data_IF_362133255053
#
_entry.id   IF_362133255053
#
_cell.length_a   1.000
_cell.length_b   1.000
_cell.length_c   1.000
_cell.angle_alpha   90.00
_cell.angle_beta   90.00
_cell.angle_gamma   90.00
#
_symmetry.space_group_name_H-M   'P 1'
#
loop_
_entity.id
_entity.type
_entity.pdbx_description
1 polymer ?
#
# COMPACT_ATOMS: atom_id res chain seq x y z
N UNK A 1 -22.49 -15.95 11.25
CA UNK A 1 -22.48 -15.66 9.17
C UNK A 1 -21.66 -17.05 8.67
N UNK A 2 -20.38 -16.71 8.88
CA UNK A 2 -19.18 -17.89 8.25
C UNK A 2 -19.23 -18.91 8.82
N UNK A 3 -19.37 -19.18 9.58
CA UNK A 3 -19.56 -20.53 10.20
C UNK A 3 -20.60 -21.79 9.35
N UNK A 4 -21.59 -21.40 8.64
CA UNK A 4 -22.39 -22.09 7.72
C UNK A 4 -21.84 -22.45 6.17
N UNK A 5 -20.62 -21.72 5.87
CA UNK A 5 -19.89 -21.71 4.83
C UNK A 5 -19.41 -23.16 4.67
N UNK A 6 -19.61 -23.71 3.34
CA UNK A 6 -18.61 -25.40 3.47
C UNK A 6 -17.41 -25.47 3.30
N UNK A 7 -16.94 -24.21 2.78
CA UNK A 7 -15.65 -23.80 2.46
C UNK A 7 -14.86 -22.48 2.88
N UNK A 8 -13.74 -22.38 3.61
CA UNK A 8 -13.11 -21.45 4.23
C UNK A 8 -11.88 -20.91 4.05
N UNK A 9 -11.40 -19.40 3.15
CA UNK A 9 -10.69 -19.19 2.79
C UNK A 9 -10.11 -18.07 3.07
N UNK A 10 -8.22 -17.92 3.81
CA UNK A 10 -8.19 -17.11 4.34
C UNK A 10 -6.93 -16.53 3.73
N UNK A 11 -6.88 -14.95 3.86
CA UNK A 11 -5.58 -14.54 3.44
C UNK A 11 -4.50 -14.05 4.74
N UNK A 12 -3.24 -13.99 4.00
CA UNK A 12 -2.00 -13.26 4.57
C UNK A 12 -2.66 -11.85 4.94
N UNK A 13 -2.26 -11.23 5.82
CA UNK A 13 -2.17 -11.62 7.07
C UNK A 13 -3.21 -12.34 7.66
N UNK A 14 -3.19 -12.92 8.61
CA UNK A 14 -3.99 -13.58 9.16
C UNK A 14 -4.32 -12.97 10.37
N UNK A 15 -5.81 -12.37 11.02
CA UNK A 15 -5.56 -11.54 11.85
C UNK A 15 -6.71 -12.21 12.97
N UNK A 16 -7.32 -13.85 12.49
CA UNK A 16 -8.07 -14.52 13.73
C UNK A 16 -7.80 -16.13 12.78
N UNK A 17 -6.77 -16.85 13.82
CA UNK A 17 -7.11 -18.40 13.06
C UNK A 17 -7.73 -18.84 13.76
N UNK A 18 -8.35 -19.91 12.61
CA UNK A 18 -9.56 -20.70 12.44
C UNK A 18 -9.17 -22.08 11.73
N UNK A 19 -10.30 -23.26 11.83
CA UNK A 19 -10.08 -24.06 10.84
C UNK A 19 -10.39 -23.59 9.32
N UNK A 20 -9.69 -23.76 8.22
CA UNK A 20 -9.52 -23.17 7.04
C UNK A 20 -9.34 -24.19 6.14
N UNK A 21 -9.86 -24.20 4.72
CA UNK A 21 -9.46 -24.88 3.79
C UNK A 21 -7.97 -24.67 3.22
N UNK A 22 -8.14 -23.20 2.87
CA UNK A 22 -7.13 -22.65 2.38
C UNK A 22 -5.99 -21.52 3.40
N UNK A 23 -4.82 -20.95 3.26
CA UNK A 23 -4.77 -19.80 3.46
C UNK A 23 -3.46 -19.41 2.10
N UNK A 24 -4.23 -18.20 1.83
CA UNK A 24 -3.54 -17.71 0.55
C UNK A 24 -2.48 -16.42 1.37
N UNK A 25 -1.88 -16.19 0.16
CA UNK A 25 -0.77 -14.96 0.73
C UNK A 25 -1.67 -13.56 0.69
N UNK A 26 -1.16 -12.61 0.53
CA UNK A 26 -1.75 -11.44 0.58
C UNK A 26 -2.37 -10.89 -0.73
N UNK A 27 -3.63 -10.77 -1.10
CA UNK A 27 -4.50 -10.47 -2.00
C UNK A 27 -4.30 -8.94 -2.70
N UNK A 28 -3.74 -8.10 -4.32
CA UNK A 28 -3.98 -7.71 -4.21
C UNK A 28 -4.44 -7.25 -5.86
N UNK A 29 -4.99 -6.16 -5.90
CA UNK A 29 -5.20 -5.65 -7.60
C UNK A 29 -4.13 -5.51 -7.83
N UNK A 30 -3.64 -6.14 -9.44
CA UNK A 30 -2.52 -6.03 -10.11
C UNK A 30 -2.47 -4.25 -10.80
N UNK A 31 -1.26 -4.22 -10.54
CA UNK A 31 -1.23 -2.60 -11.76
C UNK A 31 -2.04 -2.87 -13.17
N UNK A 32 -2.38 -1.76 -14.33
CA UNK A 32 -2.86 -1.61 -15.58
C UNK A 32 -1.90 -1.05 -16.00
N UNK A 33 -1.19 -0.08 -15.32
CA UNK A 33 -0.65 0.90 -16.27
C UNK A 33 1.45 0.55 -15.75
N UNK A 34 2.45 0.32 -16.67
CA UNK A 34 3.83 0.70 -16.40
C UNK A 34 4.06 1.50 -15.47
N UNK A 35 5.00 1.30 -14.16
CA UNK A 35 5.81 2.48 -13.62
C UNK A 35 6.28 3.47 -14.52
N UNK A 36 6.50 3.51 -15.48
CA UNK A 36 7.15 4.39 -16.29
C UNK A 36 6.19 5.36 -17.10
N UNK A 37 4.95 4.91 -17.39
CA UNK A 37 3.95 5.39 -17.74
C UNK A 37 3.21 5.87 -17.07
N UNK A 38 2.95 5.72 -15.68
CA UNK A 38 2.03 6.42 -14.66
C UNK A 38 3.29 8.00 -14.21
N UNK A 39 4.62 7.30 -14.18
CA UNK A 39 5.50 8.73 -13.57
C UNK A 39 5.87 9.83 -15.31
N UNK A 40 5.44 9.51 -16.55
CA UNK A 40 5.27 10.17 -17.29
C UNK A 40 4.01 10.66 -17.24
N UNK A 41 3.01 10.51 -17.37
CA UNK A 41 1.59 10.61 -16.90
C UNK A 41 1.31 11.93 -15.82
N UNK A 42 2.30 11.55 -14.59
CA UNK A 42 2.54 12.15 -13.28
C UNK A 42 3.55 13.72 -13.76
N UNK A 43 4.08 13.74 -14.74
CA UNK A 43 4.95 14.45 -15.42
C UNK A 43 6.59 14.17 -14.18
N UNK A 44 6.83 13.00 -13.97
CA UNK A 44 7.90 12.41 -13.02
C UNK A 44 8.98 11.92 -13.62
N UNK A 45 10.24 12.28 -13.27
CA UNK A 45 11.38 11.56 -14.15
C UNK A 45 11.57 10.65 -13.39
N UNK A 46 11.87 9.49 -14.30
CA UNK A 46 11.87 8.00 -13.61
C UNK A 46 13.45 8.02 -12.33
N UNK A 47 14.47 9.42 -12.59
CA UNK A 47 15.79 9.56 -11.95
C UNK A 47 15.38 9.96 -10.34
N UNK A 48 14.19 10.53 -10.08
CA UNK A 48 14.12 11.37 -8.83
C UNK A 48 13.07 9.99 -8.39
N UNK A 49 13.08 10.23 -6.59
CA UNK A 49 12.31 9.23 -5.78
C UNK A 49 11.21 9.78 -5.95
N UNK A 50 10.02 8.69 -6.05
CA UNK A 50 8.74 9.46 -5.61
C UNK A 50 8.38 8.66 -4.38
N UNK A 51 7.36 9.05 -3.61
CA UNK A 51 6.73 8.89 -2.23
C UNK A 51 5.37 9.18 -2.83
N UNK A 52 5.03 8.05 -2.41
CA UNK A 52 3.03 8.01 -2.37
C UNK A 52 2.49 8.29 -0.93
N UNK A 53 1.96 9.22 -0.97
CA UNK A 53 1.22 8.94 0.77
C UNK A 53 -0.49 8.67 0.60
N UNK A 54 -0.57 7.56 1.09
CA UNK A 54 -2.28 7.32 1.04
C UNK A 54 -2.88 7.19 2.66
N UNK A 55 -3.82 7.35 2.32
CA UNK A 55 -4.93 7.81 3.70
C UNK A 55 -6.14 6.95 4.04
N UNK A 56 -6.19 5.38 3.00
CA UNK A 56 -7.12 4.73 2.42
C UNK A 56 -8.65 5.60 1.91
N UNK A 57 -8.25 6.68 1.32
CA UNK A 57 -9.73 6.94 0.48
C UNK A 57 -10.34 7.73 1.22
N UNK A 58 -9.70 8.00 2.32
CA UNK A 58 -10.63 9.42 3.50
C UNK A 58 -10.13 10.60 3.28
N UNK A 59 -10.81 11.76 2.10
CA UNK A 59 -10.12 12.93 1.73
C UNK A 59 -9.48 13.67 3.09
N UNK A 60 -8.64 14.07 3.36
CA UNK A 60 -8.08 14.46 4.85
C UNK A 60 -7.45 15.63 4.18
N UNK A 61 -6.91 16.88 4.30
CA UNK A 61 -6.21 17.91 4.10
C UNK A 61 -4.85 17.90 5.35
N UNK A 62 -3.75 17.64 4.77
CA UNK A 62 -2.93 17.42 5.79
C UNK A 62 -1.90 18.66 5.90
N UNK A 63 -1.91 19.08 6.92
CA UNK A 63 -1.04 20.69 7.34
C UNK A 63 0.37 20.12 7.24
N UNK A 64 1.07 19.33 6.76
CA UNK A 64 2.65 19.16 6.71
C UNK A 64 3.02 19.43 4.73
N UNK A 65 1.50 19.30 3.85
CA UNK A 65 1.85 19.58 2.52
C UNK A 65 2.94 20.85 2.31
N UNK A 66 3.29 22.11 3.22
CA UNK A 66 3.86 22.78 2.81
C UNK A 66 4.93 22.50 3.04
N UNK A 67 5.41 22.09 3.88
CA UNK A 67 6.75 21.10 4.44
C UNK A 67 7.32 20.68 3.24
N UNK A 68 6.57 19.69 2.59
CA UNK A 68 6.73 18.55 1.34
C UNK A 68 7.62 19.49 0.54
N UNK A 69 6.75 20.05 0.15
CA UNK A 69 7.44 21.37 -0.86
C UNK A 69 8.82 21.63 -0.74
N UNK A 70 9.31 21.49 0.56
CA UNK A 70 10.72 21.57 0.71
C UNK A 70 11.54 20.81 0.46
N UNK A 71 11.31 19.59 0.05
CA UNK A 71 12.24 18.25 0.01
C UNK A 71 12.01 18.05 -1.57
N UNK A 72 13.43 18.85 -2.33
CA UNK A 72 13.23 19.18 -3.46
C UNK A 72 14.12 17.72 -4.66
N UNK A 73 14.19 17.11 -3.79
CA UNK A 73 15.03 15.62 -4.15
C UNK A 73 14.37 14.78 -4.53
N UNK A 74 12.84 14.54 -3.93
CA UNK A 74 11.46 13.12 -3.52
C UNK A 74 10.54 14.29 -4.48
N UNK A 75 9.67 13.44 -5.30
CA UNK A 75 8.10 13.82 -5.80
C UNK A 75 7.42 13.22 -4.41
N UNK A 76 6.52 13.80 -3.79
CA UNK A 76 5.06 13.43 -3.35
C UNK A 76 4.13 13.60 -3.99
N UNK A 77 3.26 12.23 -4.23
CA UNK A 77 1.71 11.87 -4.65
C UNK A 77 1.25 11.65 -3.72
N UNK A 78 0.15 12.48 -3.58
CA UNK A 78 -1.27 12.54 -2.38
C UNK A 78 -2.63 12.43 -3.24
N UNK A 79 -2.94 11.06 -3.19
CA UNK A 79 -4.70 10.72 -4.28
C UNK A 79 -5.36 11.55 -2.52
N UNK A 80 -6.90 11.54 -3.13
CA UNK A 80 -7.51 12.56 -2.24
C UNK A 80 -7.63 13.59 -1.52
N UNK A 81 -6.46 14.06 -1.65
CA UNK A 81 -5.90 14.99 -0.86
C UNK A 81 -7.26 16.53 -1.00
N UNK A 82 -7.38 16.69 -2.66
CA UNK A 82 -7.81 18.15 -3.13
C UNK A 82 -9.13 17.46 -3.86
N UNK A 83 -9.98 18.56 -4.52
CA UNK A 83 -11.37 18.12 -5.15
C UNK A 83 -10.45 18.07 -7.03
N UNK A 84 -9.58 18.83 -7.06
CA UNK A 84 -9.03 18.90 -8.73
C UNK A 84 -7.77 18.33 -8.61
N UNK A 85 -6.94 18.28 -9.46
CA UNK A 85 -5.30 17.81 -9.93
C UNK A 85 -4.68 19.53 -9.22
N UNK A 86 -3.86 19.24 -8.64
CA UNK A 86 -3.10 20.04 -8.28
C UNK A 86 -0.97 19.96 -7.98
N UNK A 87 -0.19 20.63 -9.09
CA UNK A 87 0.89 20.76 -8.45
C UNK A 87 1.93 21.97 -8.01
N UNK A 88 2.16 21.45 -6.79
CA UNK A 88 3.07 22.63 -6.35
C UNK A 88 4.40 22.06 -5.82
N UNK A 89 5.41 22.42 -6.84
CA UNK A 89 6.76 21.83 -7.16
C UNK A 89 6.60 20.47 -7.43
N UNK A 90 7.34 19.92 -6.06
CA UNK A 90 7.03 17.93 -6.20
C UNK A 90 6.28 17.64 -5.70
N UNK A 91 5.75 18.20 -5.45
CA UNK A 91 4.28 17.54 -4.20
C UNK A 91 2.98 17.83 -5.30
N UNK A 92 2.21 16.47 -6.02
CA UNK A 92 1.34 16.49 -6.57
C UNK A 92 0.17 15.57 -5.87
N UNK A 93 -1.11 16.67 -6.39
CA UNK A 93 -2.14 16.17 -5.10
C UNK A 93 -3.21 15.95 -6.23
N UNK A 94 -4.13 14.85 -5.94
CA UNK A 94 -4.80 13.90 -6.91
C UNK A 94 -5.93 13.93 -6.33
N UNK A 95 -7.52 14.52 -6.81
CA UNK A 95 -8.38 14.40 -6.57
C UNK A 95 -8.92 12.60 -6.03
N UNK A 96 -10.14 12.95 -5.25
CA UNK A 96 -10.83 11.62 -4.64
C UNK A 96 -10.80 10.56 -5.82
N UNK A 97 -11.30 10.83 -6.94
CA UNK A 97 -11.71 10.24 -8.14
C UNK A 97 -11.00 11.22 -9.20
N UNK A 98 -9.74 10.37 -9.56
CA UNK A 98 -9.04 10.77 -10.41
C UNK A 98 -8.41 9.22 -11.19
N UNK A 99 -8.15 9.55 -12.20
CA UNK A 99 -8.67 8.89 -13.32
C UNK A 99 -7.07 7.72 -13.39
N UNK A 100 -5.98 7.91 -11.89
CA UNK A 100 -4.89 7.33 -11.30
C UNK A 100 -5.65 5.83 -10.77
N UNK A 101 -5.42 4.91 -11.59
CA UNK A 101 -5.30 3.27 -10.30
C UNK A 101 -4.72 3.64 -9.46
N UNK A 102 -5.00 2.89 -8.08
CA UNK A 102 -4.25 3.15 -6.83
C UNK A 102 -3.34 2.27 -7.16
N UNK A 103 -3.55 0.64 -7.02
CA UNK A 103 -2.11 -0.23 -7.67
C UNK A 103 -0.91 0.63 -8.88
N UNK A 104 -1.82 1.37 -10.09
CA UNK A 104 -0.51 1.85 -10.66
C UNK A 104 -0.07 2.82 -9.78
N UNK A 105 -0.22 3.82 -9.03
CA UNK A 105 0.42 4.56 -8.24
C UNK A 105 1.61 4.05 -7.23
N UNK A 106 1.05 2.86 -6.75
CA UNK A 106 2.30 2.31 -6.00
C UNK A 106 3.26 1.25 -6.35
N UNK A 107 2.44 1.18 -7.84
CA UNK A 107 3.84 0.22 -8.57
C UNK A 107 4.85 1.67 -9.14
N UNK A 108 4.42 2.98 -9.50
CA UNK A 108 5.57 4.21 -9.46
C UNK A 108 6.35 4.29 -9.03
N UNK A 109 6.08 3.99 -7.07
CA UNK A 109 6.64 4.55 -6.11
C UNK A 109 8.04 3.79 -6.22
N UNK A 110 8.68 4.47 -4.77
CA UNK A 110 9.83 4.04 -4.16
C UNK A 110 9.54 3.81 -2.87
N UNK A 111 8.37 4.55 -2.43
CA UNK A 111 8.16 4.48 -1.42
C UNK A 111 6.70 4.62 -1.05
N UNK A 112 5.91 4.01 -0.29
CA UNK A 112 4.72 4.51 0.49
C UNK A 112 4.43 4.82 1.60
N UNK A 113 4.03 6.33 1.91
CA UNK A 113 3.60 6.43 3.37
C UNK A 113 2.04 6.54 3.73
N UNK A 114 1.46 5.88 4.58
CA UNK A 114 -0.16 5.71 4.67
C UNK A 114 -0.12 5.02 5.65
N UNK A 115 -1.51 4.96 6.34
CA UNK A 115 -2.33 4.06 7.22
C UNK A 115 -2.25 2.57 6.70
N UNK A 116 -1.66 1.58 8.19
CA UNK A 116 -2.21 0.40 7.70
C UNK A 116 -3.31 -0.30 7.17
N UNK A 117 -3.23 -1.12 6.45
CA UNK A 117 -4.41 -1.55 6.22
C UNK A 117 -4.81 -2.84 4.97
N UNK A 118 -5.04 -3.36 4.80
CA UNK A 118 -4.98 -4.86 4.20
C UNK A 118 -4.87 -4.60 2.89
N UNK A 119 -5.76 -3.61 2.24
CA UNK A 119 -5.41 -3.52 0.45
C UNK A 119 -4.05 -2.80 0.24
N UNK A 120 -3.78 -1.64 1.09
CA UNK A 120 -2.73 -0.82 1.15
C UNK A 120 -1.15 -1.65 1.26
N UNK A 121 -1.95 -2.74 2.50
CA UNK A 121 -0.24 -3.42 2.80
C UNK A 121 -0.16 -4.81 1.26
N UNK A 122 -1.07 -5.22 0.88
CA UNK A 122 -0.84 -6.44 0.26
C UNK A 122 -0.45 -5.39 -1.59
N UNK A 123 -0.75 -4.60 -1.93
CA UNK A 123 -0.45 -3.23 -3.16
C UNK A 123 1.09 -3.42 -2.99
N UNK A 124 1.53 -2.79 -1.44
CA UNK A 124 2.91 -2.54 -1.62
C UNK A 124 3.81 -4.12 -1.47
N UNK A 125 3.24 -4.94 -0.78
CA UNK A 125 3.79 -6.17 -0.53
C UNK A 125 4.12 -6.80 -1.88
N UNK A 126 3.29 -6.73 -2.88
CA UNK A 126 3.30 -7.17 -4.01
C UNK A 126 4.44 -5.97 -5.46
N UNK A 127 4.32 -4.86 -4.80
CA UNK A 127 5.47 -3.72 -5.51
C UNK A 127 6.91 -3.53 -4.81
N UNK A 128 7.14 -4.43 -3.80
CA UNK A 128 8.39 -4.83 -3.59
C UNK A 128 9.23 -3.72 -2.36
N UNK A 129 8.42 -2.30 -2.55
CA UNK A 129 9.25 -1.42 -2.09
C UNK A 129 8.59 -0.82 -0.70
N UNK A 130 9.35 -0.39 -0.04
CA UNK A 130 9.58 0.41 0.99
C UNK A 130 7.89 1.19 2.07
N UNK A 131 7.71 0.47 3.17
CA UNK A 131 6.14 1.11 3.79
C UNK A 131 6.54 1.87 5.11
N UNK A 132 6.46 2.90 4.90
CA UNK A 132 6.29 4.14 6.28
C UNK A 132 4.82 3.82 6.91
N UNK A 133 4.56 2.78 8.45
CA UNK A 133 3.50 2.83 7.86
C UNK A 133 2.85 3.01 8.99
N UNK A 134 1.49 3.91 9.41
CA UNK A 134 0.74 4.26 10.40
C UNK A 134 0.12 3.34 10.95
N UNK A 135 0.30 3.13 12.33
CA UNK A 135 -0.28 2.25 13.47
C UNK A 135 -1.54 3.06 13.33
N UNK A 136 -2.87 2.49 13.85
CA UNK A 136 -4.27 2.96 13.81
C UNK A 136 -4.39 2.15 15.39
N UNK A 137 -4.52 3.08 16.53
CA UNK A 137 -4.30 2.60 17.88
C UNK A 137 -5.89 1.83 18.04
N UNK A 138 -7.11 2.66 17.47
CA UNK A 138 -8.39 1.90 17.40
C UNK A 138 -8.68 0.65 16.71
N UNK A 139 -7.73 -0.13 15.89
CA UNK A 139 -8.23 -1.01 14.55
C UNK A 139 -7.68 -1.71 15.18
N UNK A 140 -8.16 -3.13 15.32
CA UNK A 140 -7.82 -4.29 15.93
C UNK A 140 -6.24 -4.86 15.39
N UNK A 141 -7.14 -4.56 14.00
CA UNK A 141 -5.89 -5.42 13.28
C UNK A 141 -4.54 -5.24 12.89
N UNK A 142 -4.23 -3.61 13.40
CA UNK A 142 -3.46 -2.65 13.06
C UNK A 142 -1.77 -3.20 13.59
N UNK A 143 -2.26 -4.03 14.56
CA UNK A 143 -0.98 -4.79 15.67
C UNK A 143 -0.16 -5.94 14.21
N UNK A 144 -1.20 -6.66 14.21
CA UNK A 144 -0.81 -8.14 13.47
C UNK A 144 -0.83 -7.78 11.63
N UNK A 145 -1.37 -6.69 11.24
CA UNK A 145 -0.86 -5.98 10.06
C UNK A 145 0.68 -5.41 10.41
N UNK A 146 0.97 -4.15 11.36
CA UNK A 146 2.46 -4.18 11.89
C UNK A 146 3.36 -5.12 12.07
N UNK A 147 2.97 -6.37 12.77
CA UNK A 147 3.78 -7.43 12.92
C UNK A 147 4.25 -8.13 11.61
N UNK A 148 2.93 -8.08 10.58
CA UNK A 148 3.51 -9.23 8.94
C UNK A 148 4.49 -7.42 7.92
N UNK A 149 4.34 -6.67 8.39
CA UNK A 149 5.24 -5.64 7.77
C UNK A 149 6.44 -5.32 8.37
N UNK A 150 6.39 -5.71 9.39
CA UNK A 150 8.17 -6.24 10.14
C UNK A 150 8.33 -7.14 10.03
N UNK A 151 8.34 -8.41 9.77
CA UNK A 151 8.30 -9.46 9.34
C UNK A 151 8.86 -10.16 7.92
N UNK A 152 7.79 -9.51 6.75
CA UNK A 152 7.89 -9.24 5.69
C UNK A 152 7.98 -8.68 4.84
N UNK A 153 8.68 -7.53 5.29
CA UNK A 153 8.49 -6.31 4.05
C UNK A 153 9.36 -4.89 4.90
N UNK A 154 10.37 -4.11 3.68
CA UNK A 154 10.43 -3.50 4.20
C UNK A 154 9.89 -2.20 4.86
N UNK A 155 11.05 -0.92 5.40
CA UNK A 155 9.90 -0.06 6.06
C UNK A 155 10.00 -0.16 7.76
N UNK A 156 9.34 1.10 8.37
CA UNK A 156 9.14 1.18 9.62
C UNK A 156 7.63 1.38 9.94
N UNK A 157 7.56 1.75 11.20
CA UNK A 157 6.54 2.14 12.02
C UNK A 157 6.55 3.94 11.71
N UNK A 158 5.21 4.43 11.69
CA UNK A 158 5.35 5.68 11.79
C UNK A 158 4.21 5.79 13.07
N UNK A 159 4.06 7.15 14.47
CA UNK A 159 3.67 7.03 15.34
C UNK A 159 2.81 8.05 14.45
N UNK A 160 1.07 8.25 14.83
CA UNK A 160 -0.19 9.00 14.21
C UNK A 160 0.43 10.30 14.71
N UNK A 161 0.87 11.22 15.91
CA UNK A 161 0.89 12.29 16.14
C UNK A 161 2.02 12.94 14.82
N UNK A 162 3.55 11.95 14.84
CA UNK A 162 4.49 12.03 14.37
C UNK A 162 4.16 12.56 12.67
N UNK A 163 3.15 12.03 12.17
CA UNK A 163 2.74 11.84 11.10
C UNK A 163 1.67 13.02 11.09
N UNK A 164 0.93 13.40 11.87
CA UNK A 164 0.54 14.68 11.60
C UNK A 164 0.79 15.64 11.65
N UNK A 165 2.03 15.81 12.32
CA UNK A 165 2.57 16.97 12.88
C UNK A 165 3.65 17.28 11.61
N UNK A 166 4.13 15.73 10.85
CA UNK A 166 4.86 15.84 9.55
C UNK A 166 6.36 15.53 9.86
N UNK A 167 6.60 15.38 11.13
CA UNK A 167 8.11 15.38 11.50
C UNK A 167 8.52 13.85 10.72
N UNK A 168 7.55 13.19 10.24
CA UNK A 168 8.10 11.87 9.49
C UNK A 168 8.87 12.01 8.26
N UNK A 169 8.55 13.51 7.66
CA UNK A 169 9.28 13.68 5.78
C UNK A 169 10.99 13.45 6.86
N UNK A 170 11.30 13.96 7.81
CA UNK A 170 12.81 14.20 7.71
C UNK A 170 13.24 12.66 7.72
N UNK A 171 12.34 11.68 7.80
CA UNK A 171 12.63 10.38 8.06
C UNK A 171 12.54 9.69 6.62
N UNK A 172 12.59 10.32 5.36
CA UNK A 172 11.73 9.79 4.36
C UNK A 172 13.26 9.31 3.16
N UNK A 173 14.58 9.76 3.74
CA UNK A 173 15.57 9.56 3.12
C UNK A 173 16.19 8.10 3.64
N UNK A 174 16.04 7.78 5.10
CA UNK A 174 15.93 6.52 5.43
C UNK A 174 14.99 5.15 5.10
N UNK A 175 13.77 6.09 4.80
CA UNK A 175 12.79 4.81 4.31
C UNK A 175 13.15 4.40 2.50
N UNK A 176 13.27 5.36 2.06
CA UNK A 176 14.02 5.28 0.34
C UNK A 176 15.33 4.14 0.66
N UNK A 177 16.33 4.23 1.55
CA UNK A 177 17.02 3.54 1.88
C UNK A 177 16.98 2.35 2.44
N UNK A 178 15.74 1.69 2.76
CA UNK A 178 15.38 0.67 2.84
C UNK A 178 15.64 -0.73 1.90
N UNK A 179 16.27 -1.19 2.22
CA UNK A 179 16.63 -2.61 1.10
C UNK A 179 15.50 -2.77 0.71
N UNK A 180 15.23 -3.28 -0.84
CA UNK A 180 14.07 -3.89 -1.65
C UNK A 180 14.04 -5.38 -0.82
N UNK A 181 12.82 -5.78 -0.65
CA UNK A 181 12.81 -7.24 -0.55
C UNK A 181 12.17 -8.15 -1.62
N UNK A 182 12.84 -9.02 -2.59
CA UNK A 182 12.57 -9.10 -3.56
C UNK A 182 11.90 -10.75 -3.32
N UNK A 183 10.24 -10.68 -3.65
CA UNK A 183 9.77 -12.17 -3.67
C UNK A 183 9.75 -12.35 -5.12
N UNK A 184 8.93 -13.88 -4.61
CA UNK A 184 8.93 -14.83 -5.77
C UNK A 184 7.31 -15.41 -5.91
N UNK A 185 6.61 -14.87 -4.83
CA UNK A 185 5.70 -15.51 -4.07
C UNK A 185 4.12 -14.96 -4.99
N UNK A 186 3.60 -16.11 -5.47
CA UNK A 186 2.65 -15.06 -6.48
C UNK A 186 1.39 -14.19 -5.70
N UNK A 187 0.48 -14.07 -6.11
CA UNK A 187 -0.43 -13.23 -6.11
C UNK A 187 -1.53 -14.35 -4.81
N UNK A 188 -1.92 -14.16 -3.87
CA UNK A 188 -2.58 -15.08 -3.40
C UNK A 188 -4.35 -15.19 -4.04
N UNK A 189 -4.22 -14.22 -4.71
CA UNK A 189 -5.93 -14.32 -5.65
C UNK A 189 -5.50 -15.46 -6.46
N UNK A 190 -4.59 -15.88 -7.20
CA UNK A 190 -4.13 -16.98 -8.23
C UNK A 190 -4.32 -18.74 -6.86
N UNK A 191 -3.72 -18.61 -5.62
CA UNK A 191 -4.20 -19.59 -5.13
C UNK A 191 -5.58 -20.20 -5.03
N UNK A 192 -6.29 -19.23 -4.11
CA UNK A 192 -7.69 -18.65 -4.06
C UNK A 192 -8.69 -18.73 -5.39
N UNK A 193 -8.42 -18.45 -6.19
CA UNK A 193 -9.16 -18.86 -7.85
C UNK A 193 -8.70 -20.19 -8.27
N UNK A 194 -7.56 -21.00 -7.88
CA UNK A 194 -7.13 -22.60 -8.32
C UNK A 194 -7.64 -23.42 -7.19
N UNK A 195 -8.09 -22.43 -5.75
CA UNK A 195 -8.57 -23.68 -4.84
C UNK A 195 -10.50 -24.10 -5.40
N UNK A 196 -11.00 -22.76 -5.73
CA UNK A 196 -12.16 -22.55 -6.23
C UNK A 196 -12.55 -23.31 -7.50
N UNK A 197 -11.43 -23.08 -7.98
CA UNK A 197 -11.73 -24.38 -9.64
C UNK A 197 -11.64 -25.67 -9.29
N UNK A 198 -10.99 -26.35 -8.49
CA UNK A 198 -10.56 -27.37 -8.01
C UNK A 198 -12.23 -28.18 -7.32
N UNK A 199 -12.65 -27.14 -6.38
CA UNK A 199 -13.82 -27.38 -6.00
C UNK A 199 -15.13 -27.41 -6.87
N UNK A 200 -15.27 -26.26 -8.32
CA UNK A 200 -16.47 -26.67 -9.12
C UNK A 200 -16.01 -28.13 -10.12
N UNK A 201 -14.62 -28.19 -10.03
CA UNK A 201 -14.57 -29.25 -11.03
C UNK A 201 -14.86 -30.64 -10.08
N UNK A 202 -14.92 -30.77 -8.81
CA UNK A 202 -14.96 -31.91 -7.93
C UNK A 202 -13.54 -32.77 -7.57
N UNK A 203 -12.54 -31.87 -7.64
CA UNK A 203 -11.25 -32.52 -7.54
C UNK A 203 -10.60 -32.05 -6.10
N UNK A 204 -11.30 -31.47 -4.71
CA UNK A 204 -11.36 -31.04 -3.94
C UNK A 204 -11.58 -32.24 -2.72
N UNK A 205 -10.91 -33.41 -2.61
CA UNK A 205 -11.33 -34.10 -1.61
C UNK A 205 -10.40 -34.37 -0.83
#
# INVERSE_FOLDING_TARGET
LFSSADFHIQTAPVCSKGSVHLTAGPISRKPRMGRLQVRENLGISEQVPMVLITMGGIPKHHGFIDQLANQNEVFFVAPGAVTGFQALGNVILLPHRSDFFHPDLVNAADAVVGKVGYSTLAEVYHAQIPYGYIKRTRFQESEILSEYIGNHMAGFAIDERIFEDGDWILRVPELLDQPSVTREDPNGAEAAADFVLKLLNGDAG
#
